data_IF_668652136186
#
_entry.id   IF_668652136186
#
_cell.length_a   1.000
_cell.length_b   1.000
_cell.length_c   1.000
_cell.angle_alpha   90.00
_cell.angle_beta   90.00
_cell.angle_gamma   90.00
#
_symmetry.space_group_name_H-M   'P 1'
#
loop_
_entity.id
_entity.type
_entity.pdbx_description
1 polymer ?
#
# COMPACT_ATOMS: atom_id res chain seq x y z
N UNK A 1 -0.81 -13.88 4.33
CA UNK A 1 -1.04 -13.32 5.93
C UNK A 1 0.38 -13.73 6.43
N UNK A 2 1.71 -14.07 6.24
CA UNK A 2 2.43 -15.15 6.44
C UNK A 2 3.50 -13.94 7.86
N UNK A 3 3.51 -12.46 6.71
CA UNK A 3 4.59 -11.49 7.21
C UNK A 3 4.03 -11.23 8.51
N UNK A 4 2.74 -10.83 9.09
CA UNK A 4 2.49 -10.31 10.08
C UNK A 4 2.25 -11.09 11.03
N UNK A 5 2.11 -12.72 11.08
CA UNK A 5 2.21 -13.68 11.66
C UNK A 5 3.48 -13.85 12.80
N UNK A 6 4.51 -13.59 11.40
CA UNK A 6 6.36 -14.06 12.31
C UNK A 6 6.36 -12.37 12.52
N UNK A 7 5.84 -11.31 12.51
CA UNK A 7 5.97 -9.84 13.10
C UNK A 7 5.62 -10.35 14.76
N UNK A 8 4.48 -10.51 14.77
CA UNK A 8 3.64 -10.81 16.06
C UNK A 8 4.58 -11.90 17.04
N UNK A 9 5.37 -13.07 16.51
CA UNK A 9 6.25 -13.87 16.76
C UNK A 9 7.58 -13.04 17.01
N UNK A 10 7.74 -11.93 16.58
CA UNK A 10 9.24 -11.42 16.91
C UNK A 10 9.10 -10.93 18.40
N UNK A 11 8.12 -10.10 18.30
CA UNK A 11 7.50 -9.72 19.71
C UNK A 11 7.74 -10.32 20.42
N UNK A 12 6.63 -11.34 20.26
CA UNK A 12 6.21 -12.39 21.42
C UNK A 12 7.83 -12.70 22.15
N UNK A 13 8.69 -13.13 21.17
CA UNK A 13 9.52 -13.74 21.50
C UNK A 13 10.58 -12.99 21.51
N UNK A 14 10.59 -11.59 21.66
CA UNK A 14 11.57 -10.79 22.10
C UNK A 14 11.23 -10.34 23.42
N UNK A 15 9.49 -10.52 24.06
CA UNK A 15 9.48 -9.99 25.49
C UNK A 15 9.45 -10.77 26.19
N UNK A 16 9.03 -12.23 26.08
CA UNK A 16 9.76 -13.49 26.77
C UNK A 16 11.11 -13.34 27.13
N UNK A 17 11.82 -12.88 26.00
CA UNK A 17 13.68 -12.86 26.05
C UNK A 17 13.67 -11.52 27.43
N UNK A 18 13.09 -10.53 27.10
CA UNK A 18 13.26 -8.93 27.93
C UNK A 18 12.40 -9.81 29.31
N UNK A 19 11.70 -10.41 29.47
CA UNK A 19 10.73 -10.65 31.21
C UNK A 19 11.61 -11.44 31.86
N UNK A 20 12.45 -12.70 30.95
CA UNK A 20 13.39 -13.59 31.50
C UNK A 20 14.44 -13.02 32.41
N UNK A 21 14.51 -11.34 32.55
CA UNK A 21 15.97 -11.22 33.49
C UNK A 21 17.07 -11.72 33.16
N UNK A 22 17.95 -10.63 32.30
CA UNK A 22 19.33 -10.47 32.77
C UNK A 22 20.33 -11.35 32.87
N UNK A 23 20.02 -12.59 32.63
CA UNK A 23 21.48 -13.60 32.51
C UNK A 23 22.58 -13.61 31.59
N UNK A 24 22.18 -12.57 30.66
CA UNK A 24 23.53 -12.38 29.33
C UNK A 24 23.07 -11.00 28.64
N UNK A 25 23.62 -9.81 28.70
CA UNK A 25 23.54 -8.62 28.10
C UNK A 25 23.06 -9.17 26.54
N UNK A 26 24.01 -10.44 25.65
CA UNK A 26 23.36 -10.28 24.64
C UNK A 26 22.21 -11.24 24.35
N UNK A 27 21.25 -11.82 25.21
CA UNK A 27 20.22 -12.03 24.69
C UNK A 27 19.22 -10.91 25.18
N UNK A 28 19.47 -10.03 26.27
CA UNK A 28 18.61 -8.53 26.22
C UNK A 28 18.63 -8.05 24.84
N UNK A 29 19.66 -7.64 24.00
CA UNK A 29 19.80 -7.11 22.95
C UNK A 29 19.16 -7.64 21.99
N UNK A 30 19.20 -9.71 21.53
CA UNK A 30 18.60 -9.46 20.77
C UNK A 30 17.11 -9.73 20.84
N UNK A 31 16.60 -9.93 22.17
CA UNK A 31 15.01 -10.00 22.23
C UNK A 31 14.14 -7.95 21.80
N UNK A 32 15.26 -7.00 22.03
CA UNK A 32 14.93 -5.67 21.82
C UNK A 32 14.84 -5.69 20.06
N UNK A 33 16.43 -6.23 19.46
CA UNK A 33 15.73 -6.16 18.27
C UNK A 33 15.19 -6.91 17.58
N UNK A 34 14.15 -7.72 18.20
CA UNK A 34 13.78 -8.69 17.73
C UNK A 34 12.11 -7.95 17.58
N UNK A 35 12.36 -7.09 18.65
CA UNK A 35 10.87 -6.31 18.85
C UNK A 35 10.58 -4.83 17.90
N UNK A 36 11.81 -4.83 18.23
CA UNK A 36 12.02 -3.67 17.17
C UNK A 36 11.88 -3.48 15.57
N UNK A 37 12.12 -4.83 14.93
CA UNK A 37 11.93 -5.33 13.55
C UNK A 37 10.50 -5.40 13.20
N UNK A 38 9.81 -6.44 14.36
CA UNK A 38 8.49 -6.78 14.01
C UNK A 38 7.64 -5.72 14.55
N UNK A 39 7.94 -4.31 15.06
CA UNK A 39 6.91 -3.25 15.52
C UNK A 39 7.32 -2.54 14.21
N UNK A 40 8.39 -2.39 13.44
CA UNK A 40 8.44 -1.49 12.23
C UNK A 40 7.44 -2.09 11.09
N UNK A 41 7.81 -3.80 11.14
CA UNK A 41 6.61 -4.18 10.18
C UNK A 41 5.61 -4.09 10.43
N UNK A 42 4.86 -4.21 11.47
CA UNK A 42 3.44 -3.94 11.73
C UNK A 42 3.41 -2.31 11.11
N UNK A 43 4.18 -1.33 11.70
CA UNK A 43 3.82 0.14 11.30
C UNK A 43 4.68 0.27 9.92
N UNK A 44 5.12 -0.58 8.91
CA UNK A 44 4.54 -0.28 7.28
C UNK A 44 3.68 -1.30 6.96
N UNK A 45 3.63 -2.04 7.42
CA UNK A 45 1.93 -3.06 7.01
C UNK A 45 0.58 -2.32 6.98
N UNK A 46 0.26 -1.66 8.34
CA UNK A 46 -0.46 -0.70 8.38
C UNK A 46 -0.38 0.43 7.98
N UNK A 47 0.53 0.82 7.73
CA UNK A 47 0.66 2.33 6.80
C UNK A 47 0.51 2.38 5.27
N UNK A 48 0.87 1.25 4.99
CA UNK A 48 0.60 0.66 3.51
C UNK A 48 -0.62 0.48 3.18
N UNK A 49 -1.43 -0.54 4.11
CA UNK A 49 -3.02 -0.43 4.17
C UNK A 49 -3.67 0.80 4.32
N UNK A 50 -3.33 1.45 4.27
CA UNK A 50 -4.14 2.99 4.91
C UNK A 50 -4.05 3.99 3.92
N UNK A 51 -2.90 3.53 3.62
CA UNK A 51 -2.57 4.76 2.06
C UNK A 51 -2.81 4.18 1.05
N UNK A 52 -3.11 3.12 0.62
CA UNK A 52 -3.77 2.01 -0.61
C UNK A 52 -5.17 2.41 0.00
N UNK A 53 -5.83 2.07 0.88
CA UNK A 53 -7.29 2.57 0.90
C UNK A 53 -8.15 3.70 1.13
N UNK A 54 -6.80 4.69 1.69
CA UNK A 54 -7.34 6.18 1.30
C UNK A 54 -6.64 6.76 -0.26
N UNK A 55 -6.56 5.92 -1.07
CA UNK A 55 -6.30 6.43 -2.98
C UNK A 55 -7.36 5.81 -3.27
N UNK A 56 -8.06 4.45 -2.97
CA UNK A 56 -9.16 3.72 -3.64
C UNK A 56 -9.93 4.80 -3.93
N UNK A 57 -10.89 5.29 -3.04
CA UNK A 57 -11.59 6.34 -3.47
C UNK A 57 -11.51 7.59 -4.71
N UNK A 58 -10.45 8.03 -4.00
CA UNK A 58 -9.55 8.96 -5.06
C UNK A 58 -9.52 8.65 -6.50
N UNK A 59 -9.17 7.20 -6.67
CA UNK A 59 -9.01 6.49 -7.93
C UNK A 59 -10.02 6.67 -9.05
N UNK A 60 -11.07 5.93 -7.34
CA UNK A 60 -12.63 6.29 -8.60
C UNK A 60 -13.40 7.41 -9.24
N UNK A 61 -13.07 8.08 -8.12
CA UNK A 61 -13.18 9.71 -8.29
C UNK A 61 -13.12 10.37 -9.75
N UNK A 62 -11.14 10.25 -9.90
CA UNK A 62 -10.69 10.30 -11.12
C UNK A 62 -10.76 9.77 -12.39
N UNK A 63 -11.14 8.41 -12.31
CA UNK A 63 -11.59 7.69 -13.21
C UNK A 63 -12.93 8.17 -13.76
N UNK A 64 -13.91 8.19 -12.83
CA UNK A 64 -15.32 9.08 -13.04
C UNK A 64 -15.44 9.95 -13.78
N UNK A 65 -14.35 10.77 -13.39
CA UNK A 65 -14.20 12.56 -14.07
C UNK A 65 -13.75 12.44 -15.52
N UNK A 66 -12.39 11.76 -15.63
CA UNK A 66 -11.99 11.20 -17.33
C UNK A 66 -12.76 10.96 -17.92
N UNK A 67 -13.53 9.52 -17.51
CA UNK A 67 -14.28 8.96 -18.63
C UNK A 67 -15.67 10.15 -18.84
N UNK A 68 -15.90 11.01 -18.07
CA UNK A 68 -16.79 12.01 -18.54
C UNK A 68 -16.67 12.98 -19.51
N UNK A 69 -15.64 13.53 -19.38
CA UNK A 69 -14.44 14.44 -20.01
C UNK A 69 -14.36 13.93 -21.45
N UNK A 70 -14.04 13.16 -21.71
CA UNK A 70 -13.81 11.92 -22.72
C UNK A 70 -15.21 12.20 -23.82
N UNK A 71 -15.67 11.92 -23.09
CA UNK A 71 -17.37 11.81 -23.76
C UNK A 71 -17.61 12.85 -23.92
N UNK A 72 -17.13 14.26 -23.72
CA UNK A 72 -17.54 15.39 -23.71
C UNK A 72 -16.85 16.27 -24.94
N UNK A 73 -15.78 15.77 -25.03
CA UNK A 73 -14.46 16.50 -26.15
C UNK A 73 -15.10 16.81 -27.28
N UNK A 74 -15.66 17.69 -27.74
CA UNK A 74 -15.76 18.11 -29.23
C UNK A 74 -15.80 19.39 -29.47
N UNK A 75 -14.75 20.77 -29.02
CA UNK A 75 -14.55 22.10 -30.11
C UNK A 75 -13.86 22.96 -28.91
N UNK A 76 -12.42 22.68 -29.01
CA UNK A 76 -11.63 24.32 -28.74
C UNK A 76 -9.87 23.99 -29.11
N UNK A 77 -9.46 24.87 -28.71
CA UNK A 77 -8.03 24.73 -29.03
C UNK A 77 -7.45 24.35 -27.51
N UNK A 78 -8.22 24.84 -26.51
CA UNK A 78 -7.71 24.62 -25.41
C UNK A 78 -7.88 22.72 -24.67
N UNK A 79 -9.02 22.66 -25.83
CA UNK A 79 -9.06 20.87 -25.75
C UNK A 79 -8.01 19.89 -25.70
N UNK A 80 -7.09 20.61 -26.85
CA UNK A 80 -5.52 19.69 -26.87
C UNK A 80 -5.05 19.58 -25.15
N UNK A 81 -4.57 20.66 -24.92
CA UNK A 81 -4.03 20.72 -23.64
C UNK A 81 -4.78 20.47 -22.50
N UNK A 82 -6.21 20.09 -22.05
CA UNK A 82 -7.20 19.61 -21.41
C UNK A 82 -7.03 18.07 -21.79
N UNK A 83 -7.11 17.52 -23.28
CA UNK A 83 -6.99 16.24 -23.31
C UNK A 83 -5.28 15.62 -22.61
N UNK A 84 -4.61 16.66 -23.17
CA UNK A 84 -2.83 15.71 -22.82
C UNK A 84 -3.12 15.94 -21.26
N UNK A 85 -3.76 16.81 -20.71
CA UNK A 85 -3.76 16.81 -18.96
C UNK A 85 -4.99 15.55 -18.64
N UNK A 86 -6.00 15.13 -19.11
CA UNK A 86 -6.49 14.34 -18.82
C UNK A 86 -5.91 12.67 -18.73
N UNK A 87 -4.77 12.72 -20.21
CA UNK A 87 -4.48 11.36 -20.89
C UNK A 87 -3.30 11.49 -19.60
N UNK A 88 -2.63 12.61 -19.38
CA UNK A 88 -1.14 12.40 -18.27
C UNK A 88 -1.92 11.87 -17.03
N UNK A 89 -2.89 12.17 -16.53
CA UNK A 89 -3.95 11.54 -15.13
C UNK A 89 -4.56 10.42 -15.48
N UNK A 90 -4.85 9.84 -16.92
CA UNK A 90 -5.26 8.70 -16.88
C UNK A 90 -4.07 7.27 -16.69
N UNK A 91 -2.42 7.94 -17.64
CA UNK A 91 -1.55 7.30 -17.31
C UNK A 91 -1.36 7.34 -16.29
N UNK A 92 -1.01 8.16 -15.24
CA UNK A 92 -0.72 8.32 -13.70
C UNK A 92 -1.72 6.96 -12.81
N UNK A 93 -2.97 7.66 -13.01
CA UNK A 93 -3.88 6.90 -12.30
C UNK A 93 -3.56 5.24 -12.63
N UNK A 94 -3.53 4.84 -14.11
CA UNK A 94 -3.28 3.54 -14.30
C UNK A 94 -1.96 2.46 -14.02
N UNK A 95 -0.80 3.72 -13.75
CA UNK A 95 0.23 3.37 -12.93
C UNK A 95 0.15 2.88 -11.79
N UNK A 96 -0.33 3.90 -10.90
CA UNK A 96 -0.60 3.47 -9.72
C UNK A 96 -1.29 2.21 -9.25
N UNK A 97 -2.51 2.26 -10.11
CA UNK A 97 -3.26 1.00 -10.19
C UNK A 97 -2.48 -0.31 -10.17
N UNK A 98 -1.74 -0.33 -11.32
CA UNK A 98 -1.36 -1.82 -11.84
C UNK A 98 0.27 -1.81 -10.73
N UNK A 99 0.78 -0.42 -10.28
CA UNK A 99 1.99 -0.79 -9.39
C UNK A 99 1.20 -1.62 -8.12
N UNK A 100 0.11 -0.91 -7.45
CA UNK A 100 -0.27 -1.74 -6.12
C UNK A 100 -1.02 -3.05 -6.61
N UNK A 101 -1.61 -3.25 -7.87
CA UNK A 101 -1.90 -4.79 -8.23
C UNK A 101 -0.83 -5.70 -7.91
N UNK A 102 0.66 -5.08 -8.31
CA UNK A 102 1.67 -6.42 -8.61
C UNK A 102 2.30 -6.19 -7.05
N UNK A 103 2.09 -5.01 -6.61
CA UNK A 103 2.41 -4.95 -4.84
C UNK A 103 1.38 -5.74 -3.91
N UNK A 104 0.24 -6.27 -4.68
CA UNK A 104 -0.66 -7.09 -3.78
C UNK A 104 0.01 -8.74 -4.07
N UNK A 105 -0.07 -8.78 -5.18
CA UNK A 105 0.95 -9.74 -5.74
C UNK A 105 1.78 -10.54 -5.75
N UNK A 106 2.49 -9.57 -5.09
CA UNK A 106 4.42 -10.24 -4.72
C UNK A 106 4.59 -9.94 -2.94
N UNK A 107 3.80 -8.96 -3.20
CA UNK A 107 4.21 -8.54 -1.30
C UNK A 107 2.51 -8.93 -0.32
N UNK A 108 1.09 -9.30 -0.69
CA UNK A 108 0.23 -9.78 -0.14
C UNK A 108 -0.01 -10.58 1.06
N UNK A 109 1.06 -11.39 0.92
CA UNK A 109 1.47 -12.34 1.98
C UNK A 109 2.21 -11.94 3.31
N UNK A 110 2.91 -10.86 3.00
CA UNK A 110 3.74 -10.26 3.76
C UNK A 110 3.11 -8.82 4.35
N UNK A 111 2.68 -8.26 3.53
CA UNK A 111 1.79 -6.95 3.87
C UNK A 111 0.24 -6.56 4.01
N UNK A 112 -0.20 -6.44 4.65
CA UNK A 112 -1.78 -5.96 4.53
C UNK A 112 -2.49 -4.79 3.69
N UNK A 113 -2.32 -5.49 2.38
CA UNK A 113 -3.01 -5.01 0.99
C UNK A 113 -3.92 -5.02 0.74
N UNK A 114 -5.26 -3.98 0.78
CA UNK A 114 -6.75 -4.45 0.95
C UNK A 114 -6.72 -5.32 -0.74
N UNK A 115 -8.24 -6.14 -0.43
CA UNK A 115 -8.21 -7.06 -1.51
C UNK A 115 -9.15 -6.53 -2.65
N UNK A 116 -9.65 -5.21 -2.28
CA UNK A 116 -10.38 -4.29 -3.25
C UNK A 116 -9.78 -4.08 -4.65
N UNK A 117 -8.46 -3.56 -4.20
CA UNK A 117 -7.69 -3.27 -5.39
C UNK A 117 -7.36 -4.06 -6.53
N UNK A 118 -7.35 -5.35 -6.17
CA UNK A 118 -7.55 -6.34 -7.31
C UNK A 118 -8.99 -6.18 -8.17
N UNK A 119 -10.15 -5.75 -7.24
CA UNK A 119 -11.02 -5.45 -8.16
C UNK A 119 -11.20 -4.02 -8.76
N UNK A 120 -10.50 -3.51 -9.19
CA UNK A 120 -10.54 -2.15 -9.47
C UNK A 120 -10.02 -2.22 -10.73
N UNK A 121 -10.86 -2.01 -12.17
CA UNK A 121 -10.41 -1.25 -13.22
C UNK A 121 -9.98 -0.56 -13.78
N UNK A 122 -8.93 -0.30 -14.76
CA UNK A 122 -7.79 0.60 -15.37
C UNK A 122 -9.22 1.38 -15.91
N UNK A 123 -8.85 2.54 -16.14
CA UNK A 123 -9.26 4.29 -16.75
C UNK A 123 -9.13 3.58 -17.91
N UNK A 124 -10.34 3.78 -19.34
CA UNK A 124 -10.56 3.14 -20.42
C UNK A 124 -9.65 4.41 -21.08
#
# INVERSE_FOLDING_TARGET
MYGLILAVFLIAVGFILLTRKFWNTGCATIGVLSAAIGIVWILLSVGTFMEIKTKIPAHNSKKAYVEEQLNKNGRSLNDSIDQNAMQELKVNCNSWLLETQNLKQVWGNWLLIPDDIMELELIK
#
